data_IF_097068030275
#
_entry.id   IF_097068030275
#
_cell.length_a   1.000
_cell.length_b   1.000
_cell.length_c   1.000
_cell.angle_alpha   90.00
_cell.angle_beta   90.00
_cell.angle_gamma   90.00
#
_symmetry.space_group_name_H-M   'P 1'
#
loop_
_entity.id
_entity.type
_entity.pdbx_description
1 polymer ?
#
# COMPACT_ATOMS: atom_id res chain seq x y z
N UNK A 1 -14.03 0.04 23.30
CA UNK A 1 -13.87 1.10 22.31
C UNK A 1 -12.84 1.74 21.35
N UNK A 2 -11.58 1.38 22.24
CA UNK A 2 -10.12 1.66 21.35
C UNK A 2 -10.03 1.02 20.36
N UNK A 3 -10.47 -0.48 20.00
CA UNK A 3 -9.76 -1.08 18.93
C UNK A 3 -10.98 -0.47 17.61
N UNK A 4 -12.35 -0.30 18.02
CA UNK A 4 -12.62 0.26 16.31
C UNK A 4 -11.80 1.64 16.33
N UNK A 5 -11.67 2.48 17.12
CA UNK A 5 -10.71 3.86 16.95
C UNK A 5 -9.75 3.71 15.91
N UNK A 6 -8.79 2.74 16.47
CA UNK A 6 -7.79 2.27 15.75
C UNK A 6 -7.81 1.55 14.45
N UNK A 7 -8.92 0.85 14.78
CA UNK A 7 -9.36 0.05 13.50
C UNK A 7 -9.98 0.80 12.05
N UNK A 8 -10.44 1.51 12.43
CA UNK A 8 -11.15 2.56 11.84
C UNK A 8 -10.35 4.15 10.55
N UNK A 9 -9.41 4.28 11.84
CA UNK A 9 -8.07 4.96 11.63
C UNK A 9 -7.47 3.99 10.39
N UNK A 10 -6.92 2.69 10.72
CA UNK A 10 -5.93 2.24 9.63
C UNK A 10 -6.93 1.96 8.53
N UNK A 11 -8.22 1.76 8.91
CA UNK A 11 -8.99 1.01 7.57
C UNK A 11 -9.21 2.65 6.71
N UNK A 12 -9.45 3.66 7.02
CA UNK A 12 -8.92 4.95 6.54
C UNK A 12 -7.80 5.34 5.64
N UNK A 13 -7.00 5.27 6.25
CA UNK A 13 -5.58 5.06 5.74
C UNK A 13 -5.06 3.96 4.74
N UNK A 14 -5.41 3.06 5.05
CA UNK A 14 -5.55 2.05 3.72
C UNK A 14 -6.32 2.54 2.77
N UNK A 15 -7.55 2.99 2.78
CA UNK A 15 -8.10 2.99 1.69
C UNK A 15 -7.66 4.57 1.29
N UNK A 16 -7.15 5.08 1.90
CA UNK A 16 -6.44 6.40 0.86
C UNK A 16 -5.04 6.20 0.02
N UNK A 17 -4.33 5.24 0.58
CA UNK A 17 -2.93 4.37 -0.24
C UNK A 17 -3.53 3.92 -1.53
N UNK A 18 -4.45 3.11 -1.47
CA UNK A 18 -5.16 2.29 -2.95
C UNK A 18 -5.23 3.20 -3.26
N UNK A 19 -5.74 4.85 -3.69
CA UNK A 19 -6.19 5.66 -4.18
C UNK A 19 -4.40 5.36 -5.76
N UNK A 20 -3.83 6.10 -4.41
CA UNK A 20 -2.15 6.31 -5.74
C UNK A 20 -1.62 4.86 -6.38
N UNK A 21 -2.05 3.97 -5.63
CA UNK A 21 -1.42 1.88 -6.26
C UNK A 21 -2.66 2.21 -7.23
N UNK A 22 -4.03 2.28 -7.29
CA UNK A 22 -5.12 1.82 -8.34
C UNK A 22 -4.75 2.47 -9.45
N UNK A 23 -4.24 4.02 -9.47
CA UNK A 23 -3.68 4.61 -10.15
C UNK A 23 -2.58 4.11 -11.35
N UNK A 24 -1.41 3.53 -10.35
CA UNK A 24 0.05 2.58 -10.59
C UNK A 24 -1.06 1.50 -11.39
N UNK A 25 -1.48 0.98 -11.44
CA UNK A 25 -1.86 -0.38 -11.67
C UNK A 25 -3.08 -0.07 -12.92
N UNK A 26 -3.83 0.78 -13.67
CA UNK A 26 -4.59 1.51 -14.28
C UNK A 26 -4.01 2.18 -15.23
N UNK A 27 -2.96 2.74 -15.42
CA UNK A 27 -2.22 3.24 -16.16
C UNK A 27 -1.48 2.49 -17.10
N UNK A 28 -0.82 1.45 -16.62
CA UNK A 28 -0.05 0.61 -17.86
C UNK A 28 -0.89 0.15 -18.65
N UNK A 29 -2.07 -0.45 -17.95
CA UNK A 29 -3.27 -1.50 -18.46
C UNK A 29 -4.03 -0.52 -19.76
N UNK A 30 -4.11 0.96 -19.25
CA UNK A 30 -4.57 1.83 -20.01
C UNK A 30 -4.01 2.28 -21.22
N UNK A 31 -2.32 2.34 -21.29
CA UNK A 31 -1.23 2.62 -22.19
C UNK A 31 -1.17 1.05 -23.41
N UNK A 32 -1.31 0.06 -22.49
CA UNK A 32 -1.49 -1.02 -23.38
C UNK A 32 -2.78 -1.43 -24.35
N UNK A 33 -3.98 -1.13 -23.35
CA UNK A 33 -5.21 -1.77 -24.25
C UNK A 33 -5.81 -0.48 -24.50
N UNK A 34 -5.74 0.63 -24.12
CA UNK A 34 -6.32 1.77 -25.08
C UNK A 34 -7.78 2.24 -24.06
N UNK A 35 -8.24 1.13 -23.69
CA UNK A 35 -9.85 1.34 -22.66
C UNK A 35 -9.79 1.49 -21.11
N UNK A 36 -10.35 2.61 -21.13
CA UNK A 36 -10.44 3.06 -19.36
C UNK A 36 -11.28 2.54 -19.12
N UNK A 37 -11.95 1.93 -18.95
CA UNK A 37 -13.30 0.69 -18.73
C UNK A 37 -12.34 -0.45 -18.30
N UNK A 38 -11.20 -1.13 -19.08
CA UNK A 38 -10.88 -2.13 -19.12
C UNK A 38 -9.58 -1.64 -17.83
N UNK A 39 -9.25 -0.97 -17.27
CA UNK A 39 -7.66 -0.10 -17.29
C UNK A 39 -8.56 0.05 -15.71
N UNK A 40 -9.98 0.77 -15.32
CA UNK A 40 -10.46 0.87 -14.20
C UNK A 40 -11.37 -0.63 -13.44
N UNK A 41 -11.51 -1.23 -14.52
CA UNK A 41 -12.26 -2.32 -13.68
C UNK A 41 -11.00 -3.38 -13.30
N UNK A 42 -9.93 -3.30 -13.87
CA UNK A 42 -8.58 -4.61 -13.61
C UNK A 42 -8.10 -3.98 -12.43
N UNK A 43 -7.88 -2.52 -11.94
CA UNK A 43 -7.37 -1.44 -11.22
C UNK A 43 -8.38 -1.69 -9.92
N UNK A 44 -9.57 -1.34 -10.25
CA UNK A 44 -10.94 -2.03 -8.74
C UNK A 44 -10.69 -3.21 -8.05
N UNK A 45 -10.74 -4.21 -9.38
CA UNK A 45 -10.43 -5.58 -8.80
C UNK A 45 -9.05 -5.91 -8.49
N UNK A 46 -8.28 -5.80 -8.89
CA UNK A 46 -6.70 -5.71 -7.84
C UNK A 46 -6.99 -5.27 -6.37
N UNK A 47 -7.42 -4.03 -6.23
CA UNK A 47 -8.09 -3.42 -4.94
C UNK A 47 -8.87 -4.22 -4.08
N UNK A 48 -9.48 -5.19 -4.73
CA UNK A 48 -10.12 -6.27 -3.55
C UNK A 48 -9.58 -7.56 -2.98
N UNK A 49 -8.14 -7.37 -3.39
CA UNK A 49 -7.51 -8.48 -2.90
C UNK A 49 -6.70 -8.17 -1.25
N UNK A 50 -6.69 -6.99 -1.14
CA UNK A 50 -6.63 -6.78 0.27
C UNK A 50 -7.77 -6.57 1.04
N UNK A 51 -8.97 -6.03 1.07
CA UNK A 51 -10.18 -6.75 2.29
C UNK A 51 -10.46 -7.87 2.35
N UNK A 52 -10.25 -8.78 0.75
CA UNK A 52 -9.68 -10.51 0.93
C UNK A 52 -8.75 -10.98 1.72
N UNK A 53 -8.11 -10.20 2.10
CA UNK A 53 -6.83 -10.40 2.78
C UNK A 53 -7.15 -10.71 3.96
N UNK A 54 -7.75 -9.62 4.62
CA UNK A 54 -8.30 -9.56 5.39
C UNK A 54 -9.04 -10.52 6.48
N UNK A 55 -10.61 -10.70 5.66
CA UNK A 55 -11.45 -11.52 5.56
C UNK A 55 -10.42 -13.20 5.48
N UNK A 56 -9.71 -13.27 4.80
CA UNK A 56 -8.76 -14.55 4.87
C UNK A 56 -8.42 -14.82 6.41
N UNK A 57 -7.54 -13.42 6.55
CA UNK A 57 -6.64 -13.68 8.11
C UNK A 57 -7.48 -14.07 9.55
N UNK A 58 -8.98 -13.61 9.32
CA UNK A 58 -10.08 -13.22 10.08
C UNK A 58 -11.08 -14.85 10.42
N UNK A 59 -10.76 -15.63 9.07
CA UNK A 59 -11.29 -16.67 9.26
C UNK A 59 -10.13 -17.73 9.74
N UNK A 60 -9.33 -17.72 8.99
CA UNK A 60 -7.77 -18.78 9.70
C UNK A 60 -7.51 -18.59 11.27
N UNK A 61 -8.02 -16.90 11.39
CA UNK A 61 -6.79 -16.71 13.07
C UNK A 61 -8.31 -15.87 14.23
N UNK A 62 -9.12 -16.63 14.46
CA UNK A 62 -10.70 -16.48 14.35
C UNK A 62 -10.44 -15.88 16.23
N UNK A 63 -9.37 -16.28 16.96
CA UNK A 63 -9.01 -16.17 18.50
C UNK A 63 -8.07 -15.09 18.82
N UNK A 64 -7.38 -15.03 18.11
CA UNK A 64 -5.85 -13.72 18.33
C UNK A 64 -5.03 -14.64 16.92
N UNK A 65 -4.15 -13.55 16.53
CA UNK A 65 -2.85 -13.80 15.73
C UNK A 65 -1.79 -13.60 17.20
N UNK A 66 -1.13 -15.14 16.70
CA UNK A 66 0.65 -14.79 16.85
C UNK A 66 1.04 -13.82 16.82
N UNK A 67 1.83 -12.90 17.76
CA UNK A 67 3.01 -11.46 17.32
C UNK A 67 4.05 -11.82 16.65
N UNK A 68 4.11 -13.46 16.60
CA UNK A 68 5.36 -13.65 15.67
C UNK A 68 5.13 -14.29 14.36
N UNK A 69 3.97 -14.57 14.29
CA UNK A 69 3.31 -14.74 12.76
C UNK A 69 2.89 -13.27 12.21
N UNK A 70 2.23 -12.21 13.04
CA UNK A 70 2.25 -11.07 12.68
C UNK A 70 3.65 -10.27 11.92
N UNK A 71 4.25 -10.33 12.71
CA UNK A 71 5.53 -9.68 12.31
C UNK A 71 6.27 -10.38 11.25
N UNK A 72 5.91 -11.39 10.88
CA UNK A 72 6.55 -12.33 9.68
C UNK A 72 5.90 -12.01 8.48
N UNK A 73 4.51 -12.27 8.88
CA UNK A 73 3.76 -11.79 7.42
C UNK A 73 3.98 -9.85 7.21
N UNK A 74 3.84 -9.12 8.16
CA UNK A 74 4.45 -7.90 7.89
C UNK A 74 5.59 -7.93 7.30
N UNK A 75 7.06 -8.53 7.42
CA UNK A 75 8.22 -8.53 7.24
C UNK A 75 8.19 -8.82 5.52
N UNK A 76 7.32 -10.03 5.56
CA UNK A 76 7.07 -10.55 4.19
C UNK A 76 6.34 -9.55 3.23
N UNK A 77 5.11 -9.41 3.56
CA UNK A 77 4.83 -7.83 2.61
C UNK A 77 5.52 -6.69 2.42
N UNK A 78 6.35 -6.42 3.50
CA UNK A 78 7.65 -5.25 3.51
C UNK A 78 8.30 -5.49 2.40
N UNK A 79 8.65 -7.03 2.10
CA UNK A 79 9.56 -7.33 0.93
C UNK A 79 9.13 -7.66 -0.21
N UNK A 80 7.83 -7.86 -0.38
CA UNK A 80 7.21 -8.49 -1.20
C UNK A 80 7.15 -6.85 -2.61
N UNK A 81 6.31 -5.78 -1.48
CA UNK A 81 6.50 -3.97 -1.91
C UNK A 81 7.62 -3.55 -2.15
N UNK A 82 8.52 -3.52 -1.80
CA UNK A 82 10.25 -3.46 -2.06
C UNK A 82 10.69 -4.04 -3.16
N UNK A 83 10.35 -5.17 -3.03
CA UNK A 83 10.37 -5.87 -4.59
C UNK A 83 9.68 -5.27 -6.12
N UNK A 84 8.11 -5.24 -5.83
CA UNK A 84 7.30 -4.96 -7.19
C UNK A 84 7.87 -3.51 -6.83
N UNK A 85 8.16 -2.81 -6.04
CA UNK A 85 8.79 -1.30 -6.21
C UNK A 85 9.79 -1.11 -7.43
N UNK A 86 10.52 -2.14 -6.74
CA UNK A 86 12.46 -1.84 -7.34
C UNK A 86 12.28 -2.72 -8.92
N UNK A 87 11.62 -3.89 -8.95
CA UNK A 87 11.56 -4.60 -10.36
C UNK A 87 10.24 -3.63 -11.30
N UNK A 88 9.14 -3.60 -11.35
CA UNK A 88 8.43 -3.65 -11.71
C UNK A 88 8.13 -1.92 -11.67
N UNK A 89 7.65 -0.87 -10.68
CA UNK A 89 6.95 -0.13 -10.61
C UNK A 89 8.03 1.20 -11.30
N UNK A 90 9.59 1.37 -11.02
CA UNK A 90 10.66 1.98 -10.98
C UNK A 90 11.10 1.81 -12.49
N UNK A 91 11.31 0.50 -13.01
CA UNK A 91 11.53 0.73 -14.24
C UNK A 91 10.53 1.17 -15.50
N UNK A 92 9.29 0.82 -14.59
CA UNK A 92 8.27 1.69 -15.37
C UNK A 92 8.48 3.00 -15.40
N UNK A 93 8.65 3.90 -14.28
CA UNK A 93 8.58 4.99 -14.36
C UNK A 93 9.70 5.43 -15.06
N UNK A 94 11.03 4.69 -15.17
CA UNK A 94 11.51 4.82 -15.79
C UNK A 94 11.56 5.45 -18.08
N UNK A 95 10.73 4.36 -18.17
CA UNK A 95 9.85 4.12 -19.28
C UNK A 95 9.18 5.30 -19.94
N UNK A 96 8.01 6.01 -18.70
CA UNK A 96 7.32 6.86 -18.92
C UNK A 96 7.53 8.10 -18.89
N UNK A 97 8.57 8.39 -17.98
CA UNK A 97 9.15 9.82 -17.75
C UNK A 97 10.69 10.12 -17.70
N UNK A 98 11.49 9.00 -17.79
CA UNK A 98 13.16 8.98 -18.07
C UNK A 98 13.32 9.03 -16.30
N UNK A 99 14.49 8.33 -16.54
CA UNK A 99 15.61 8.31 -15.41
C UNK A 99 15.19 9.48 -14.54
N UNK A 100 15.87 10.35 -14.68
CA UNK A 100 15.97 11.90 -14.05
C UNK A 100 14.64 12.51 -13.29
N UNK A 101 13.45 12.33 -13.95
CA UNK A 101 12.50 12.60 -13.38
C UNK A 101 11.48 11.63 -12.46
N UNK A 102 11.78 10.28 -12.76
CA UNK A 102 11.18 9.09 -11.63
C UNK A 102 12.18 9.02 -10.48
N UNK A 103 13.27 9.14 -10.30
CA UNK A 103 14.58 9.42 -9.54
C UNK A 103 13.88 10.31 -8.42
N UNK A 104 14.00 11.45 -9.18
CA UNK A 104 13.21 12.40 -8.06
C UNK A 104 11.65 12.62 -8.05
N UNK A 105 10.86 12.08 -8.48
CA UNK A 105 9.67 11.40 -7.68
C UNK A 105 9.71 10.42 -6.73
N UNK A 106 10.48 9.48 -6.96
CA UNK A 106 10.95 8.66 -5.84
C UNK A 106 11.18 9.21 -4.48
N UNK A 107 12.46 10.14 -4.78
CA UNK A 107 12.76 10.53 -3.23
C UNK A 107 11.81 12.08 -2.72
N UNK A 108 11.42 12.93 -3.34
CA UNK A 108 10.40 13.66 -2.98
C UNK A 108 9.11 12.36 -2.37
N UNK A 109 8.86 11.20 -2.73
CA UNK A 109 7.35 10.19 -2.35
C UNK A 109 7.82 9.51 -0.79
N UNK A 110 9.71 9.28 -1.29
CA UNK A 110 10.24 9.09 0.20
C UNK A 110 10.20 9.96 1.20
N UNK A 111 11.15 11.18 1.19
CA UNK A 111 10.67 12.12 2.16
C UNK A 111 8.76 12.57 2.43
N UNK A 112 7.86 12.62 1.65
CA UNK A 112 6.67 12.69 1.85
C UNK A 112 6.36 11.38 3.19
N UNK A 113 6.25 10.05 2.89
CA UNK A 113 6.40 9.01 3.55
C UNK A 113 6.74 9.11 4.94
N UNK A 114 8.11 9.69 4.73
CA UNK A 114 9.15 9.84 6.34
C UNK A 114 8.51 10.95 7.08
N UNK A 115 7.96 11.71 6.29
CA UNK A 115 7.11 12.96 7.03
C UNK A 115 5.52 12.34 7.54
N UNK A 116 5.29 12.01 6.82
CA UNK A 116 3.80 11.06 7.50
C UNK A 116 3.83 9.72 8.27
N UNK A 117 5.32 9.34 8.49
CA UNK A 117 5.35 8.47 9.74
C UNK A 117 5.83 9.44 10.79
N UNK A 118 5.97 10.38 10.60
CA UNK A 118 7.28 11.33 11.86
C UNK A 118 5.87 11.79 12.27
N UNK A 119 5.31 12.34 11.33
CA UNK A 119 3.93 13.02 11.82
C UNK A 119 2.33 11.59 12.66
N UNK A 120 2.20 10.90 12.16
CA UNK A 120 1.95 9.68 13.06
C UNK A 120 1.96 9.54 14.21
N UNK A 121 3.52 9.62 14.13
CA UNK A 121 4.50 9.34 15.76
C UNK A 121 4.11 10.00 16.99
N UNK A 122 4.27 11.19 16.27
CA UNK A 122 3.90 12.99 17.36
C UNK A 122 2.76 12.61 17.58
N UNK A 123 1.61 12.03 16.51
CA UNK A 123 -0.11 12.09 17.25
C UNK A 123 0.17 10.66 17.91
N UNK A 124 0.63 9.91 18.13
CA UNK A 124 0.21 8.42 18.56
C UNK A 124 0.24 8.95 20.34
N UNK A 125 -0.47 8.46 21.35
CA UNK A 125 -0.19 8.07 22.97
C UNK A 125 1.36 7.79 22.75
N UNK A 126 2.13 8.29 23.82
CA UNK A 126 3.42 7.48 24.47
C UNK A 126 2.97 5.98 24.50
N UNK A 127 2.41 5.56 24.73
CA UNK A 127 1.61 4.47 25.22
C UNK A 127 1.49 3.31 23.84
N UNK A 128 0.96 3.54 22.99
CA UNK A 128 1.33 3.13 21.44
C UNK A 128 2.46 3.32 20.91
N UNK A 129 3.24 4.00 20.95
CA UNK A 129 4.34 4.50 20.03
C UNK A 129 5.46 3.11 20.24
N UNK A 130 5.83 2.41 19.12
CA UNK A 130 6.79 1.26 18.74
C UNK A 130 8.19 1.33 19.50
#
# INVERSE_FOLDING_TARGET
MQGLHVGLNLAVAIALHNIPEGVAVALPIYFATKSKKKAFYTAAFSGLAEPLGVVAVALLFPSSLNPDILEGLLGSVGGVMAFLTLHEMLPLAFDYCGQKQAVKAVFVGMACMSASLYFLEVSLPKEISL
#
